data_IF_878908208324
#
_entry.id   IF_878908208324
#
_cell.length_a   1.000
_cell.length_b   1.000
_cell.length_c   1.000
_cell.angle_alpha   90.00
_cell.angle_beta   90.00
_cell.angle_gamma   90.00
#
_symmetry.space_group_name_H-M   'P 1'
#
loop_
_entity.id
_entity.type
_entity.pdbx_description
1 polymer ?
#
# COMPACT_ATOMS: atom_id res chain seq x y z
N UNK A 1 7.15 -72.16 -8.87
CA UNK A 1 7.65 -71.11 -8.55
C UNK A 1 6.95 -69.51 -9.29
N UNK A 2 5.70 -69.89 -8.60
CA UNK A 2 4.75 -68.73 -9.82
C UNK A 2 3.36 -68.65 -8.97
N UNK A 3 3.45 -67.72 -7.61
CA UNK A 3 2.59 -67.52 -6.66
C UNK A 3 2.83 -66.73 -5.60
N UNK A 4 3.95 -65.90 -6.04
CA UNK A 4 3.53 -64.46 -5.63
C UNK A 4 3.20 -63.32 -6.12
N UNK A 5 2.88 -62.73 -7.31
CA UNK A 5 2.42 -61.52 -7.92
C UNK A 5 1.12 -61.36 -8.19
N UNK A 6 0.19 -61.85 -7.18
CA UNK A 6 -1.07 -62.01 -7.07
C UNK A 6 -2.02 -61.60 -6.24
N UNK A 7 -1.23 -60.72 -4.92
CA UNK A 7 -1.80 -59.61 -4.07
C UNK A 7 -1.43 -58.75 -4.04
N UNK A 8 -1.92 -57.31 -5.11
CA UNK A 8 -2.64 -56.26 -4.95
C UNK A 8 -3.53 -56.34 -4.80
N UNK A 9 -3.68 -56.17 -3.25
CA UNK A 9 -5.51 -56.41 -2.46
C UNK A 9 -5.84 -54.73 -3.43
N UNK A 10 -6.89 -55.55 -3.73
CA UNK A 10 -7.81 -54.01 -5.07
C UNK A 10 -8.57 -53.50 -3.90
N UNK A 11 -8.30 -52.53 -3.45
CA UNK A 11 -8.60 -51.68 -3.15
C UNK A 11 -9.88 -51.37 -3.27
N UNK A 12 -11.27 -51.73 -3.01
CA UNK A 12 -12.53 -52.00 -3.51
C UNK A 12 -12.98 -50.41 -4.45
N UNK A 13 -12.98 -51.00 -5.73
CA UNK A 13 -13.23 -50.19 -7.16
C UNK A 13 -13.88 -48.60 -6.50
N UNK A 14 -14.57 -48.99 -5.84
CA UNK A 14 -15.10 -47.47 -5.09
C UNK A 14 -14.30 -46.44 -4.27
N UNK A 15 -13.54 -47.32 -3.70
CA UNK A 15 -12.64 -46.67 -2.88
C UNK A 15 -11.25 -45.96 -3.68
N UNK A 16 -10.85 -46.61 -4.81
CA UNK A 16 -9.70 -46.16 -5.72
C UNK A 16 -10.17 -45.18 -6.35
N UNK A 17 -11.47 -44.99 -6.86
CA UNK A 17 -12.52 -43.57 -7.49
C UNK A 17 -12.07 -42.70 -6.75
N UNK A 18 -12.14 -42.82 -5.55
CA UNK A 18 -12.39 -41.91 -4.25
C UNK A 18 -11.01 -40.84 -4.02
N UNK A 19 -10.08 -42.36 -4.33
CA UNK A 19 -8.98 -41.52 -4.00
C UNK A 19 -8.27 -40.47 -4.95
N UNK A 20 -8.49 -41.40 -6.14
CA UNK A 20 -8.15 -40.64 -7.39
C UNK A 20 -9.05 -39.37 -8.03
N UNK A 21 -9.97 -38.98 -7.41
CA UNK A 21 -11.42 -37.87 -7.11
C UNK A 21 -10.62 -37.29 -6.36
N UNK A 22 -9.92 -37.23 -5.21
CA UNK A 22 -9.70 -36.53 -4.00
C UNK A 22 -7.89 -35.80 -4.82
N UNK A 23 -7.53 -36.83 -5.15
CA UNK A 23 -6.02 -36.62 -5.79
C UNK A 23 -6.22 -35.44 -6.96
N UNK A 24 -6.96 -35.68 -8.18
CA UNK A 24 -7.46 -34.86 -9.18
C UNK A 24 -8.21 -33.35 -8.12
N UNK A 25 -8.98 -33.32 -7.64
CA UNK A 25 -9.37 -32.57 -6.86
C UNK A 25 -8.13 -31.49 -6.42
N UNK A 26 -7.26 -32.01 -5.38
CA UNK A 26 -6.29 -31.39 -5.02
C UNK A 26 -5.19 -30.99 -5.71
N UNK A 27 -4.96 -31.24 -7.02
CA UNK A 27 -3.96 -31.30 -8.19
C UNK A 27 -4.80 -29.80 -8.88
N UNK A 28 -5.98 -30.20 -8.89
CA UNK A 28 -6.76 -28.56 -9.62
C UNK A 28 -6.77 -27.67 -8.80
N UNK A 29 -6.81 -27.96 -7.08
CA UNK A 29 -6.55 -26.66 -6.34
C UNK A 29 -5.80 -25.99 -6.41
N UNK A 30 -4.53 -26.56 -6.36
CA UNK A 30 -2.66 -26.21 -6.13
C UNK A 30 -2.49 -25.71 -7.72
N UNK A 31 -2.87 -25.74 -8.37
CA UNK A 31 -2.76 -25.35 -10.13
C UNK A 31 -3.21 -24.09 -9.61
N UNK A 32 -4.78 -23.79 -9.79
CA UNK A 32 -5.44 -22.55 -9.36
C UNK A 32 -4.51 -21.75 -8.67
N UNK A 33 -4.00 -22.68 -7.30
CA UNK A 33 -3.21 -21.57 -6.16
C UNK A 33 -2.08 -21.25 -6.62
N UNK A 34 -1.69 -22.09 -7.66
CA UNK A 34 0.45 -21.08 -8.31
C UNK A 34 -0.06 -20.35 -9.59
N UNK A 35 -1.55 -20.89 -10.24
CA UNK A 35 -1.61 -19.74 -11.73
C UNK A 35 -1.91 -18.58 -10.83
N UNK A 36 -3.14 -18.29 -9.28
CA UNK A 36 -3.22 -16.98 -9.39
C UNK A 36 -2.13 -16.08 -8.47
N UNK A 37 -1.35 -17.01 -7.75
CA UNK A 37 -0.09 -16.67 -7.15
C UNK A 37 1.07 -16.41 -7.24
N UNK A 38 1.35 -17.23 -8.09
CA UNK A 38 2.38 -17.47 -8.43
C UNK A 38 3.51 -16.67 -8.67
N UNK A 39 2.89 -15.97 -9.92
CA UNK A 39 3.09 -14.60 -10.63
C UNK A 39 4.17 -13.68 -9.64
N UNK A 40 2.70 -13.34 -8.46
CA UNK A 40 3.11 -12.14 -7.05
C UNK A 40 4.36 -12.81 -6.46
N UNK A 41 3.88 -13.94 -5.82
CA UNK A 41 5.25 -14.58 -5.17
C UNK A 41 6.72 -14.65 -5.80
N UNK A 42 7.06 -14.86 -6.69
CA UNK A 42 7.81 -14.99 -7.57
C UNK A 42 8.30 -13.39 -8.04
N UNK A 43 7.58 -11.88 -7.79
CA UNK A 43 7.86 -10.70 -8.19
C UNK A 43 8.34 -10.13 -6.58
N UNK A 44 7.50 -10.88 -5.84
CA UNK A 44 7.97 -10.85 -4.00
C UNK A 44 9.31 -11.07 -3.61
N UNK A 45 9.87 -12.20 -4.05
CA UNK A 45 10.96 -13.23 -3.84
C UNK A 45 12.42 -12.45 -4.74
N UNK A 46 12.16 -12.45 -5.87
CA UNK A 46 12.84 -11.45 -6.41
C UNK A 46 13.40 -9.85 -6.07
N UNK A 47 12.03 -9.68 -5.66
CA UNK A 47 12.37 -8.16 -4.69
C UNK A 47 12.75 -7.96 -3.71
N UNK A 48 13.25 -9.09 -2.90
CA UNK A 48 13.76 -9.69 -1.58
C UNK A 48 13.10 -9.41 -0.83
N UNK A 49 11.34 -9.19 -0.57
CA UNK A 49 10.18 -8.75 -0.06
C UNK A 49 9.81 -10.36 0.25
N UNK A 50 10.35 -10.56 1.66
CA UNK A 50 10.10 -11.63 2.02
C UNK A 50 8.55 -11.46 2.32
N UNK A 51 7.66 -12.22 1.78
CA UNK A 51 6.42 -12.59 1.57
C UNK A 51 6.04 -14.00 2.21
N UNK A 52 4.97 -14.52 2.89
CA UNK A 52 4.64 -15.66 2.93
C UNK A 52 3.38 -16.17 2.31
N UNK A 53 3.58 -17.31 1.91
CA UNK A 53 2.35 -18.06 0.78
C UNK A 53 0.77 -17.80 1.89
N UNK A 54 0.70 -18.07 3.24
CA UNK A 54 0.04 -17.77 4.21
C UNK A 54 -0.23 -16.22 4.30
N UNK A 55 0.20 -15.66 4.67
CA UNK A 55 -0.01 -14.37 4.32
C UNK A 55 -0.69 -13.98 3.07
N UNK A 56 -0.44 -14.24 1.96
CA UNK A 56 -1.29 -14.10 0.82
C UNK A 56 -2.35 -14.58 0.53
N UNK A 57 -2.62 -16.04 1.41
CA UNK A 57 -4.04 -16.59 1.44
C UNK A 57 -5.07 -15.26 2.43
N UNK A 58 -4.13 -15.48 3.59
CA UNK A 58 -4.41 -14.54 4.36
C UNK A 58 -5.43 -13.13 4.11
N UNK A 59 -4.68 -12.49 2.98
CA UNK A 59 -5.06 -11.28 2.39
C UNK A 59 -6.01 -11.78 1.44
N UNK A 60 -6.23 -12.68 1.30
CA UNK A 60 -7.37 -12.94 0.08
C UNK A 60 -8.81 -13.16 0.60
N UNK A 61 -8.64 -14.44 2.07
CA UNK A 61 -9.75 -14.43 2.80
C UNK A 61 -10.39 -12.88 3.26
N UNK A 62 -9.49 -12.03 4.00
CA UNK A 62 -10.17 -10.69 4.10
C UNK A 62 -10.52 -9.46 3.03
N UNK A 63 -10.23 -10.33 1.63
CA UNK A 63 -11.12 -9.43 0.78
C UNK A 63 -10.15 -8.20 0.03
N UNK A 64 -8.89 -8.53 0.67
CA UNK A 64 -8.11 -7.23 0.06
C UNK A 64 -7.11 -7.64 -1.22
N UNK A 65 -7.28 -6.58 -2.15
CA UNK A 65 -6.28 -6.62 -3.10
C UNK A 65 -4.67 -7.61 -3.06
N UNK A 66 -4.59 -8.75 -2.90
CA UNK A 66 -2.81 -9.11 -2.95
C UNK A 66 -2.04 -8.45 -4.02
N UNK A 67 -1.90 -8.03 -4.87
CA UNK A 67 -0.75 -6.99 -5.42
C UNK A 67 -0.70 -5.97 -5.12
N UNK A 68 -1.39 -4.79 -4.51
CA UNK A 68 -1.65 -3.75 -4.21
C UNK A 68 -0.73 -3.86 -2.87
N UNK A 69 -1.17 -4.84 -1.66
CA UNK A 69 -0.47 -4.78 -0.98
C UNK A 69 1.13 -5.42 -1.15
N UNK A 70 1.20 -6.30 -2.14
CA UNK A 70 2.73 -6.45 -2.05
C UNK A 70 3.44 -6.07 -2.79
N UNK A 71 3.15 -4.90 -4.13
CA UNK A 71 3.78 -4.35 -4.69
C UNK A 71 4.21 -2.77 -3.48
N UNK A 72 3.09 -2.61 -2.72
CA UNK A 72 3.42 -1.52 -1.64
C UNK A 72 4.59 -2.27 -0.58
N UNK A 73 4.52 -3.40 -0.55
CA UNK A 73 6.03 -3.80 0.14
C UNK A 73 6.79 -4.17 -0.58
N UNK A 74 7.15 -4.12 -1.58
CA UNK A 74 8.36 -4.49 -2.64
C UNK A 74 8.74 -2.68 -2.68
N UNK A 75 7.98 -1.93 -2.81
CA UNK A 75 8.50 -0.37 -2.82
C UNK A 75 8.70 0.09 -1.73
N UNK A 76 8.45 -0.23 -0.77
CA UNK A 76 8.89 -0.18 0.81
C UNK A 76 10.24 -0.98 0.45
N UNK A 77 10.31 -2.27 0.62
CA UNK A 77 11.41 -3.06 1.05
C UNK A 77 12.97 -2.39 -0.28
N UNK A 78 12.82 -2.08 -1.22
CA UNK A 78 13.34 -1.46 -2.44
C UNK A 78 14.18 0.12 -2.19
N UNK A 79 13.42 0.58 -1.45
CA UNK A 79 13.79 1.85 -0.85
C UNK A 79 14.23 1.93 0.57
N UNK A 80 14.14 0.59 0.86
CA UNK A 80 14.77 0.28 2.76
C UNK A 80 13.64 0.81 3.93
N UNK A 81 12.44 0.91 3.58
CA UNK A 81 11.47 0.76 4.91
C UNK A 81 11.07 -0.45 5.36
N UNK A 82 11.52 -0.60 6.31
CA UNK A 82 11.18 -2.09 7.40
C UNK A 82 9.03 -1.97 7.34
N UNK A 83 8.47 -1.66 6.60
CA UNK A 83 7.16 -1.86 6.88
C UNK A 83 6.45 -3.43 6.15
N UNK A 84 6.06 -3.86 7.27
CA UNK A 84 5.08 -5.30 7.59
C UNK A 84 4.17 -5.16 6.48
N UNK A 85 3.53 -6.54 5.79
CA UNK A 85 2.32 -6.83 5.70
C UNK A 85 1.07 -6.59 5.84
N UNK A 86 1.28 -6.88 7.71
CA UNK A 86 0.13 -6.65 8.55
C UNK A 86 -0.27 -4.96 8.34
N UNK A 87 0.96 -4.34 8.82
CA UNK A 87 0.75 -3.08 8.53
C UNK A 87 0.23 -2.23 7.77
N UNK A 88 0.30 -2.63 5.94
CA UNK A 88 0.13 -2.39 4.67
C UNK A 88 -1.56 -2.42 4.69
N UNK A 89 -1.50 -4.06 4.99
CA UNK A 89 -2.94 -4.89 5.03
C UNK A 89 -3.94 -3.88 6.11
N UNK A 90 -3.45 -3.53 7.37
CA UNK A 90 -4.45 -2.64 8.73
C UNK A 90 -4.99 -1.13 7.71
N UNK A 91 -4.07 -0.92 7.25
CA UNK A 91 -4.43 0.60 6.63
C UNK A 91 -5.17 0.60 5.69
N UNK A 92 -4.82 -0.52 4.95
CA UNK A 92 -5.82 -0.51 3.38
C UNK A 92 -7.65 -0.68 4.21
N UNK A 93 -7.57 -1.62 5.32
CA UNK A 93 -8.80 -2.23 6.16
C UNK A 93 -9.67 -0.49 6.44
N UNK A 94 -8.29 0.26 7.04
CA UNK A 94 -8.81 1.37 7.38
C UNK A 94 -9.49 2.57 6.63
N UNK A 95 -9.47 1.86 5.27
CA UNK A 95 -9.60 2.75 4.06
C UNK A 95 -8.96 3.69 3.94
N UNK A 96 -7.22 3.69 4.09
CA UNK A 96 -6.43 4.37 2.93
C UNK A 96 -6.22 4.11 2.32
N UNK A 97 -5.28 4.99 1.42
CA UNK A 97 -4.37 4.79 0.38
C UNK A 97 -3.02 4.13 0.72
N UNK A 98 -2.86 2.81 0.78
CA UNK A 98 -1.69 2.35 0.93
C UNK A 98 -0.31 2.77 -0.24
N UNK A 99 -0.89 3.21 -1.69
CA UNK A 99 0.33 3.29 -2.50
C UNK A 99 0.54 4.88 -2.28
N UNK A 100 -0.12 5.64 -1.89
CA UNK A 100 0.15 7.30 -1.44
C UNK A 100 1.21 7.28 -0.20
N UNK A 101 0.50 6.38 0.97
CA UNK A 101 1.37 6.04 2.05
C UNK A 101 3.09 6.06 1.89
N UNK A 102 2.74 4.72 0.94
CA UNK A 102 4.09 4.34 0.19
C UNK A 102 5.11 4.85 -0.43
N UNK A 103 5.05 5.84 -1.05
CA UNK A 103 5.13 6.61 -2.15
C UNK A 103 5.25 7.53 -1.39
N UNK A 104 4.74 8.18 -0.56
CA UNK A 104 5.17 9.70 0.17
C UNK A 104 6.34 9.27 1.19
N UNK A 105 6.26 8.29 1.88
CA UNK A 105 7.23 7.76 2.87
C UNK A 105 8.73 7.20 2.61
N UNK A 106 8.88 6.93 1.02
CA UNK A 106 9.81 7.08 -0.37
C UNK A 106 10.28 8.63 -0.38
N UNK A 107 9.15 9.37 -0.46
CA UNK A 107 9.84 10.89 -0.64
C UNK A 107 9.88 11.38 0.62
N UNK A 108 9.69 10.88 1.36
CA UNK A 108 10.18 11.76 2.95
C UNK A 108 11.77 11.24 3.22
N UNK A 109 11.63 10.25 2.92
CA UNK A 109 13.12 9.09 3.20
C UNK A 109 14.83 9.81 2.36
N UNK A 110 13.99 10.27 0.94
CA UNK A 110 14.71 10.85 -0.10
C UNK A 110 15.04 11.89 0.31
N UNK A 111 13.93 12.87 1.14
CA UNK A 111 14.03 14.02 1.39
C UNK A 111 14.74 14.32 2.88
N UNK A 112 15.41 13.03 3.27
CA UNK A 112 15.64 13.32 5.08
C UNK A 112 14.92 13.85 5.94
N UNK A 113 13.61 13.44 5.74
CA UNK A 113 12.21 13.82 6.61
C UNK A 113 12.07 12.44 7.08
N UNK A 114 12.09 12.58 8.86
CA UNK A 114 12.05 11.68 9.67
C UNK A 114 10.15 11.75 9.64
N UNK A 115 9.71 10.52 8.97
CA UNK A 115 8.60 10.39 8.56
C UNK A 115 7.92 8.41 8.71
N UNK A 116 7.27 8.57 10.02
CA UNK A 116 7.05 7.47 10.33
C UNK A 116 5.55 7.01 10.09
N UNK A 117 5.96 5.72 9.98
CA UNK A 117 4.83 5.08 9.03
C UNK A 117 3.36 5.47 9.77
N UNK A 118 2.74 5.33 10.91
CA UNK A 118 1.85 5.56 12.00
C UNK A 118 1.68 6.66 11.13
N UNK A 119 2.19 7.89 11.46
CA UNK A 119 1.97 9.50 11.24
C UNK A 119 1.48 9.82 9.89
N UNK A 120 2.16 8.94 8.79
CA UNK A 120 1.65 8.91 7.32
C UNK A 120 0.40 8.65 7.15
N UNK A 121 0.14 6.99 8.30
CA UNK A 121 -1.10 6.67 7.91
C UNK A 121 -2.34 7.65 8.87
N UNK A 122 -2.26 8.32 9.29
CA UNK A 122 -2.38 9.16 10.33
C UNK A 122 -2.94 10.56 9.37
N UNK A 123 -2.25 10.95 8.84
CA UNK A 123 -2.52 11.83 7.76
C UNK A 123 -3.05 11.94 6.53
N UNK A 124 -2.58 10.03 5.56
CA UNK A 124 -3.94 9.84 4.66
C UNK A 124 -5.08 9.97 4.99
N UNK A 125 -5.39 9.44 6.22
CA UNK A 125 -6.91 8.93 6.90
C UNK A 125 -7.72 10.75 7.40
N UNK A 126 -6.80 11.70 7.68
CA UNK A 126 -7.27 12.53 8.10
C UNK A 126 -7.73 13.67 7.21
N UNK A 127 -6.91 13.16 6.07
CA UNK A 127 -7.00 14.27 4.93
C UNK A 127 -7.87 13.50 4.10
N UNK A 128 -8.40 12.53 4.04
CA UNK A 128 -9.67 11.72 3.30
C UNK A 128 -11.16 12.83 3.28
N UNK A 129 -11.00 12.93 1.31
CA UNK A 129 -12.05 14.01 1.18
C UNK A 129 -11.03 15.15 1.55
N UNK A 130 -10.47 16.14 1.64
CA UNK A 130 -10.13 17.46 1.16
C UNK A 130 -9.16 17.44 0.46
N UNK A 131 -9.56 16.47 -1.16
CA UNK A 131 -8.50 16.78 -1.86
C UNK A 131 -7.57 16.42 -1.55
N UNK A 132 -6.71 16.79 -0.69
CA UNK A 132 -5.00 16.59 -0.22
C UNK A 132 -4.30 15.21 -0.41
N UNK A 133 -3.41 15.15 -0.45
CA UNK A 133 -2.34 13.47 -0.65
C UNK A 133 -0.79 13.46 0.72
N UNK A 134 -0.91 12.70 1.60
CA UNK A 134 0.44 12.85 2.23
C UNK A 134 1.48 12.91 1.33
N UNK A 135 1.57 12.33 -0.17
CA UNK A 135 2.68 12.69 -1.00
C UNK A 135 2.39 14.36 -0.88
N UNK A 136 1.66 14.63 -1.06
CA UNK A 136 1.48 16.50 -1.30
C UNK A 136 2.10 17.17 0.28
N UNK A 137 1.70 16.38 1.38
CA UNK A 137 2.11 17.08 2.34
C UNK A 137 3.69 16.96 2.36
N UNK A 138 4.49 16.14 2.03
CA UNK A 138 5.72 15.85 2.50
C UNK A 138 6.24 16.93 1.02
N UNK A 139 5.48 17.16 -0.13
CA UNK A 139 6.13 17.68 -1.11
C UNK A 139 6.30 19.23 -0.71
N UNK A 140 5.40 19.79 0.01
CA UNK A 140 4.74 21.20 0.24
C UNK A 140 5.85 20.61 1.67
N UNK A 141 6.66 20.52 2.01
CA UNK A 141 7.35 20.42 3.39
C UNK A 141 8.76 20.62 2.69
N UNK A 142 9.19 19.81 1.85
CA UNK A 142 10.36 20.31 1.16
C UNK A 142 10.30 21.33 0.48
N UNK A 143 9.53 21.61 -0.44
CA UNK A 143 8.92 22.95 -1.28
C UNK A 143 7.75 23.73 -0.96
N UNK A 144 8.14 25.26 0.33
CA UNK A 144 7.40 24.95 0.91
C UNK A 144 6.68 26.16 -0.70
N UNK A 145 5.51 26.19 0.22
CA UNK A 145 4.24 27.40 -1.15
C UNK A 145 4.48 28.53 -0.35
N UNK A 146 4.66 29.70 -1.11
CA UNK A 146 4.60 31.06 -0.62
C UNK A 146 3.52 31.72 -0.97
N UNK A 147 2.66 32.22 0.00
CA UNK A 147 1.25 32.76 -0.14
C UNK A 147 1.80 34.45 0.21
N UNK A 148 1.54 34.89 -1.07
CA UNK A 148 1.19 36.33 -1.17
C UNK A 148 0.03 36.89 -0.60
N UNK A 149 0.01 38.03 0.01
CA UNK A 149 -1.49 38.87 0.40
C UNK A 149 -1.12 40.41 0.59
N UNK A 150 -1.32 41.25 -0.51
CA UNK A 150 -2.35 40.50 -1.44
C UNK A 150 -1.59 39.82 -2.57
N UNK A 151 -2.73 38.62 -3.24
CA UNK A 151 -2.35 38.17 -4.08
C UNK A 151 -1.40 38.91 -5.59
N UNK A 152 -0.38 38.41 -6.30
CA UNK A 152 -0.19 38.90 -7.37
C UNK A 152 -1.01 39.58 -8.43
N UNK A 153 -1.48 38.70 -8.74
CA UNK A 153 -3.32 38.40 -10.00
C UNK A 153 -4.08 39.83 -9.48
N UNK A 154 -4.06 40.23 -8.00
CA UNK A 154 -4.99 41.18 -7.52
C UNK A 154 -4.53 42.82 -8.06
N UNK A 155 -3.22 43.15 -8.93
CA UNK A 155 -3.17 44.16 -9.28
C UNK A 155 -2.78 45.03 -8.43
N UNK A 156 -2.75 44.91 -7.19
CA UNK A 156 -2.46 45.50 -5.80
C UNK A 156 -1.53 44.98 -5.42
N UNK A 157 -0.15 46.41 -4.52
CA UNK A 157 0.70 45.87 -4.10
C UNK A 157 0.88 45.81 -2.45
N UNK A 158 -0.49 46.00 -2.49
CA UNK A 158 -0.93 46.43 -0.55
C UNK A 158 -2.52 46.58 -0.33
N UNK A 159 -2.57 46.00 0.65
CA UNK A 159 -4.20 45.77 1.52
C UNK A 159 -4.26 47.20 2.29
N UNK A 160 -5.06 47.68 1.21
CA UNK A 160 -5.20 49.53 2.44
C UNK A 160 -6.63 48.97 3.44
N UNK A 161 -6.10 49.54 4.25
CA UNK A 161 -7.36 49.77 5.42
C UNK A 161 -7.28 51.08 6.00
N UNK A 162 -8.67 51.99 6.36
CA UNK A 162 -8.44 53.13 6.86
C UNK A 162 -8.89 52.89 8.33
N UNK A 163 -7.68 53.34 9.02
CA UNK A 163 -8.21 53.32 10.47
C UNK A 163 -9.09 54.28 11.43
N UNK A 164 -9.77 53.98 12.31
CA UNK A 164 -10.98 55.05 13.38
C UNK A 164 -10.77 56.75 12.98
N UNK A 165 -9.36 56.65 13.03
CA UNK A 165 -8.68 58.05 13.36
C UNK A 165 -8.47 58.73 11.82
N UNK A 166 -8.94 58.42 10.73
CA UNK A 166 -8.51 58.28 9.00
C UNK A 166 -7.56 58.26 8.72
N UNK A 167 -6.45 57.52 9.34
CA UNK A 167 -4.86 56.74 8.84
C UNK A 167 -5.05 55.50 7.85
N UNK A 168 -4.70 56.18 6.92
CA UNK A 168 -4.29 54.61 5.90
C UNK A 168 -3.31 53.78 6.21
N UNK A 169 -3.69 52.86 6.51
CA UNK A 169 -2.71 51.49 7.00
C UNK A 169 -2.77 50.87 5.45
N UNK A 170 -1.22 50.40 5.05
CA UNK A 170 -0.64 49.87 4.03
C UNK A 170 -0.35 48.16 5.08
N UNK A 171 -0.49 46.99 4.49
CA UNK A 171 -0.28 46.43 4.89
C UNK A 171 0.37 44.75 3.47
N UNK A 172 1.20 44.49 3.84
CA UNK A 172 1.64 43.02 2.80
C UNK A 172 2.20 42.06 3.54
N UNK A 173 1.21 40.83 3.46
CA UNK A 173 1.67 39.75 4.31
C UNK A 173 2.25 39.12 3.49
N UNK A 174 3.23 38.21 3.40
CA UNK A 174 4.33 36.90 2.95
C UNK A 174 4.10 36.14 3.79
N UNK A 175 3.40 34.86 3.78
CA UNK A 175 2.94 33.82 4.31
C UNK A 175 3.77 32.17 3.62
N UNK A 176 4.43 31.99 4.30
CA UNK A 176 5.38 30.23 3.72
C UNK A 176 5.51 29.37 4.30
#
# INVERSE_FOLDING_TARGET
MNMILAQSDGLPIKLSLIIYGIGALVLLVAGILIINFGMIYIRALFSGAKVTVTELIALRLRGIPVALIVDGRITAVKSGLPISIDELSTHFLAGGNVQMVVLALVAAKKAGINLVFDRACAIDLATKGTGKTVLEAVKTSVNPKVIDCPAPASGKSTIDAVAKDGIVIKAKARVT
#
